data_IF_496071379594
#
_entry.id   IF_496071379594
#
_cell.length_a   1.000
_cell.length_b   1.000
_cell.length_c   1.000
_cell.angle_alpha   90.00
_cell.angle_beta   90.00
_cell.angle_gamma   90.00
#
_symmetry.space_group_name_H-M   'P 1'
#
loop_
_entity.id
_entity.type
_entity.pdbx_description
1 polymer ?
#
# COMPACT_ATOMS: atom_id res chain seq x y z
N UNK A 1 -0.19 5.08 34.79
CA UNK A 1 1.12 4.94 33.36
C UNK A 1 0.29 5.85 32.67
N UNK A 2 1.20 7.05 32.49
CA UNK A 2 0.90 8.14 31.98
C UNK A 2 0.47 8.26 30.46
N UNK A 3 -0.57 8.90 30.40
CA UNK A 3 -0.96 8.61 28.84
C UNK A 3 -0.25 9.17 27.43
N UNK A 4 0.28 10.40 27.77
CA UNK A 4 1.34 10.77 27.16
C UNK A 4 2.58 9.93 26.67
N UNK A 5 2.67 9.29 28.11
CA UNK A 5 3.96 8.35 27.96
C UNK A 5 3.62 6.90 26.99
N UNK A 6 2.52 6.69 27.44
CA UNK A 6 2.18 5.49 26.49
C UNK A 6 2.12 5.76 24.97
N UNK A 7 1.42 7.07 24.55
CA UNK A 7 1.23 7.44 23.39
C UNK A 7 2.60 7.70 22.57
N UNK A 8 3.33 8.61 23.22
CA UNK A 8 4.80 8.66 22.42
C UNK A 8 5.59 7.34 22.21
N UNK A 9 5.48 6.41 22.78
CA UNK A 9 5.89 5.05 21.99
C UNK A 9 5.36 4.70 20.55
N UNK A 10 4.51 5.24 20.46
CA UNK A 10 3.95 5.17 18.74
C UNK A 10 4.41 6.08 17.37
N UNK A 11 4.91 6.95 18.11
CA UNK A 11 5.30 8.45 17.49
C UNK A 11 6.18 8.16 16.47
N UNK A 12 7.21 6.99 16.98
CA UNK A 12 8.23 6.64 16.56
C UNK A 12 8.09 6.00 14.83
N UNK A 13 8.84 7.01 13.88
CA UNK A 13 9.28 6.46 12.33
C UNK A 13 10.16 5.70 12.26
N UNK A 14 10.03 3.97 11.66
CA UNK A 14 10.17 3.16 11.76
C UNK A 14 11.60 3.16 10.74
N UNK A 15 12.80 2.61 10.84
CA UNK A 15 13.88 3.22 9.74
C UNK A 15 13.32 2.24 8.91
N UNK A 16 13.27 2.42 7.64
CA UNK A 16 13.06 2.04 5.97
C UNK A 16 11.54 1.81 6.00
N UNK A 17 10.99 2.27 6.69
CA UNK A 17 9.28 1.88 6.54
C UNK A 17 8.71 1.52 4.85
N UNK A 18 9.06 2.56 4.21
CA UNK A 18 8.80 2.49 2.68
C UNK A 18 8.91 1.37 2.18
N UNK A 19 9.99 1.09 2.85
CA UNK A 19 10.50 -0.53 1.60
C UNK A 19 9.91 -1.48 2.47
N UNK A 20 9.50 -1.63 3.55
CA UNK A 20 8.69 -2.84 4.19
C UNK A 20 7.44 -3.00 3.52
N UNK A 21 6.64 -1.44 3.65
CA UNK A 21 5.77 -1.00 3.24
C UNK A 21 5.50 -2.41 1.60
N UNK A 22 6.51 -1.41 0.92
CA UNK A 22 6.71 -2.02 -0.71
C UNK A 22 6.72 -3.18 -0.94
N UNK A 23 7.54 -4.15 -0.15
CA UNK A 23 7.86 -5.82 -0.19
C UNK A 23 6.82 -6.28 0.00
N UNK A 24 6.08 -5.81 1.32
CA UNK A 24 4.56 -6.38 1.84
C UNK A 24 3.57 -6.40 0.66
N UNK A 25 3.45 -5.17 -0.23
CA UNK A 25 2.53 -4.73 -0.92
C UNK A 25 2.82 -5.80 -1.90
N UNK A 26 4.32 -6.05 -2.57
CA UNK A 26 4.39 -6.78 -3.58
C UNK A 26 4.19 -8.10 -3.37
N UNK A 27 4.22 -9.44 -2.12
CA UNK A 27 3.97 -10.35 -1.94
C UNK A 27 2.38 -10.23 -1.47
N UNK A 28 1.66 -8.67 -1.39
CA UNK A 28 0.04 -9.46 -0.76
C UNK A 28 -0.48 -9.06 -2.33
N UNK A 29 0.25 -8.47 -3.09
CA UNK A 29 -0.21 -8.67 -4.62
C UNK A 29 -0.57 -9.61 -5.66
N UNK A 30 0.33 -10.44 -5.45
CA UNK A 30 0.80 -11.48 -5.70
C UNK A 30 -0.04 -12.57 -6.04
N UNK A 31 -0.95 -12.81 -4.77
CA UNK A 31 -1.86 -13.97 -5.43
C UNK A 31 -3.48 -13.51 -6.19
N UNK A 32 -3.41 -11.97 -6.01
CA UNK A 32 -4.82 -11.18 -7.08
C UNK A 32 -4.09 -11.08 -8.29
N UNK A 33 -2.76 -10.96 -8.13
CA UNK A 33 -2.45 -10.97 -9.81
C UNK A 33 -2.12 -12.51 -10.59
N UNK A 34 -1.79 -13.57 -9.67
CA UNK A 34 -1.78 -14.59 -10.28
C UNK A 34 -3.62 -15.14 -10.51
N UNK A 35 -4.54 -14.61 -9.84
CA UNK A 35 -6.13 -14.92 -9.94
C UNK A 35 -6.46 -13.95 -10.99
N UNK A 36 -6.01 -13.12 -11.60
CA UNK A 36 -6.02 -12.41 -12.44
C UNK A 36 -5.41 -12.19 -14.20
N UNK A 37 -4.43 -13.14 -13.83
CA UNK A 37 -3.62 -13.86 -15.00
C UNK A 37 -4.34 -15.29 -15.44
N UNK A 38 -4.95 -15.78 -14.34
CA UNK A 38 -5.92 -16.63 -14.82
C UNK A 38 -7.08 -16.72 -15.56
N UNK A 39 -7.56 -15.84 -15.03
CA UNK A 39 -9.15 -15.31 -15.58
C UNK A 39 -9.02 -14.71 -16.71
N UNK A 40 -7.60 -13.84 -17.41
CA UNK A 40 -7.83 -12.81 -18.48
C UNK A 40 -7.21 -14.13 -19.59
N UNK A 41 -6.23 -14.92 -18.83
CA UNK A 41 -5.54 -15.82 -20.02
C UNK A 41 -6.75 -16.76 -20.38
N UNK A 42 -8.38 -17.42 -19.36
CA UNK A 42 -9.64 -17.66 -20.26
C UNK A 42 -10.05 -17.30 -20.57
N UNK A 43 -10.23 -15.78 -21.46
CA UNK A 43 -11.01 -14.76 -21.55
C UNK A 43 -12.19 -14.58 -20.27
N UNK A 44 -12.00 -14.48 -19.44
CA UNK A 44 -13.16 -14.57 -18.55
C UNK A 44 -13.56 -12.68 -18.10
N UNK A 45 -12.31 -12.66 -18.06
CA UNK A 45 -12.01 -10.89 -17.72
C UNK A 45 -11.04 -10.21 -18.59
N UNK A 46 -11.53 -9.27 -19.40
CA UNK A 46 -10.53 -8.35 -19.98
C UNK A 46 -9.44 -7.29 -19.56
N UNK A 47 -8.41 -7.31 -19.96
CA UNK A 47 -7.56 -5.89 -19.30
C UNK A 47 -7.92 -5.00 -20.43
N UNK A 48 -8.58 -3.55 -19.82
CA UNK A 48 -8.74 -2.61 -20.57
C UNK A 48 -7.61 -1.65 -20.82
N UNK A 49 -6.56 -1.10 -21.71
CA UNK A 49 -5.86 -0.37 -22.35
C UNK A 49 -5.96 0.01 -23.18
N UNK A 50 -6.05 1.65 -23.41
CA UNK A 50 -6.04 2.45 -24.58
C UNK A 50 -7.31 2.20 -24.79
N UNK A 51 -8.51 1.80 -24.02
CA UNK A 51 -9.83 1.90 -24.67
C UNK A 51 -10.59 0.60 -25.43
N UNK A 52 -9.44 -0.38 -25.10
CA UNK A 52 -9.60 -1.82 -26.02
C UNK A 52 -9.44 -3.22 -25.50
N UNK A 53 -9.97 -4.26 -25.21
CA UNK A 53 -10.22 -4.90 -24.15
C UNK A 53 -9.06 -6.09 -24.67
N UNK A 54 -7.95 -6.26 -24.33
CA UNK A 54 -6.82 -7.66 -24.09
C UNK A 54 -7.32 -8.79 -23.55
N UNK A 55 -7.35 -9.88 -23.88
CA UNK A 55 -7.24 -11.09 -23.83
C UNK A 55 -6.09 -11.92 -23.55
N UNK A 56 -5.98 -13.16 -22.98
CA UNK A 56 -4.93 -13.87 -23.27
C UNK A 56 -3.75 -13.82 -23.21
N UNK A 57 -2.41 -14.19 -23.54
CA UNK A 57 -1.29 -13.96 -23.43
C UNK A 57 -0.91 -12.24 -23.70
N UNK A 58 -1.72 -11.90 -24.60
CA UNK A 58 -1.50 -9.68 -24.19
C UNK A 58 -2.10 -9.11 -23.26
N UNK A 59 -3.03 -9.54 -22.59
CA UNK A 59 -3.68 -9.18 -21.51
C UNK A 59 -2.90 -9.51 -20.30
N UNK A 60 -2.14 -10.84 -19.90
CA UNK A 60 -1.15 -11.37 -19.12
C UNK A 60 0.07 -10.26 -19.58
N UNK A 61 0.65 -9.94 -20.30
CA UNK A 61 1.64 -8.98 -20.52
C UNK A 61 1.42 -7.34 -20.06
N UNK A 62 0.43 -6.93 -20.31
CA UNK A 62 -0.22 -5.89 -19.82
C UNK A 62 -0.12 -5.86 -18.23
N UNK A 63 -0.69 -6.61 -17.90
CA UNK A 63 -0.64 -6.60 -16.20
C UNK A 63 -0.03 -6.80 -15.47
N UNK A 64 1.10 -7.69 -15.82
CA UNK A 64 2.22 -7.84 -15.60
C UNK A 64 3.70 -6.64 -15.20
N UNK A 65 3.17 -5.68 -16.64
CA UNK A 65 3.69 -4.93 -17.06
C UNK A 65 3.43 -3.06 -16.11
N UNK A 66 2.32 -3.46 -15.69
CA UNK A 66 1.45 -2.59 -14.53
C UNK A 66 1.36 -2.82 -13.25
N UNK A 67 1.72 -4.39 -12.95
CA UNK A 67 2.21 -4.83 -11.48
C UNK A 67 3.03 -3.62 -10.68
N UNK A 68 3.93 -3.31 -11.01
CA UNK A 68 4.98 -2.69 -10.22
C UNK A 68 3.91 -1.02 -9.73
N UNK A 69 3.74 -0.29 -11.20
CA UNK A 69 3.01 0.79 -10.87
C UNK A 69 2.01 0.44 -9.63
N UNK A 70 0.93 -0.64 -9.37
CA UNK A 70 -0.39 -0.54 -8.63
C UNK A 70 0.71 -0.86 -7.38
N UNK A 71 1.70 -1.67 -7.38
CA UNK A 71 2.69 -2.00 -6.39
C UNK A 71 3.16 -0.38 -5.16
N UNK A 72 3.79 0.43 -6.00
CA UNK A 72 4.29 1.58 -5.66
C UNK A 72 3.36 2.87 -5.21
N UNK A 73 2.36 2.27 -5.92
CA UNK A 73 0.77 3.37 -6.23
C UNK A 73 0.23 2.85 -4.49
N UNK A 74 0.30 1.73 -4.53
CA UNK A 74 -0.42 0.98 -2.83
C UNK A 74 0.55 1.82 -1.77
N UNK A 75 1.65 1.32 -1.87
CA UNK A 75 2.84 1.56 -0.88
C UNK A 75 3.07 3.29 -0.69
N UNK A 76 3.03 3.83 -1.59
CA UNK A 76 2.76 4.90 -1.66
C UNK A 76 1.94 5.84 -0.64
N UNK A 77 0.65 5.66 -1.00
CA UNK A 77 -0.83 5.49 -0.30
C UNK A 77 -0.86 5.12 1.09
N UNK A 78 -0.21 3.87 1.25
CA UNK A 78 0.17 3.62 2.57
C UNK A 78 1.02 4.49 3.68
N UNK A 79 1.91 4.97 2.79
CA UNK A 79 3.31 5.37 3.29
C UNK A 79 2.64 7.29 4.31
N UNK A 80 2.41 7.24 2.80
CA UNK A 80 1.75 8.80 2.69
C UNK A 80 0.69 8.82 4.23
N UNK A 81 -0.41 7.81 4.11
CA UNK A 81 -1.20 7.27 5.24
C UNK A 81 -0.68 7.42 6.53
N UNK A 82 0.36 6.80 6.79
CA UNK A 82 1.46 6.25 7.64
C UNK A 82 2.16 8.06 8.83
N UNK A 83 2.68 8.74 7.76
CA UNK A 83 3.00 10.11 7.85
C UNK A 83 2.35 10.89 8.30
N UNK A 84 0.78 10.93 7.87
CA UNK A 84 -0.40 11.92 8.20
C UNK A 84 -0.99 11.13 9.60
N UNK A 85 -1.17 9.81 9.93
CA UNK A 85 -1.73 9.62 10.94
C UNK A 85 -0.40 9.95 12.29
N UNK A 86 0.98 9.87 12.14
CA UNK A 86 1.86 10.11 12.93
C UNK A 86 2.03 12.03 13.48
N UNK A 87 1.57 12.74 12.23
CA UNK A 87 1.49 13.79 12.45
C UNK A 87 0.41 14.42 13.11
N UNK A 88 -1.38 13.45 13.28
CA UNK A 88 -1.62 13.99 14.08
C UNK A 88 -1.54 13.36 15.49
N UNK A 89 -1.21 12.40 15.85
CA UNK A 89 -0.88 11.50 16.74
C UNK A 89 0.17 12.31 17.80
N UNK A 90 1.16 12.80 17.06
CA UNK A 90 2.17 14.25 17.17
C UNK A 90 1.29 15.50 17.83
N UNK A 91 0.73 15.77 17.43
CA UNK A 91 0.11 16.81 17.54
C UNK A 91 -1.32 17.04 18.60
N UNK A 92 -1.80 15.39 19.10
CA UNK A 92 -2.63 15.28 19.80
C UNK A 92 -1.40 14.96 20.73
N UNK A 93 -0.50 14.57 21.26
CA UNK A 93 0.86 14.25 22.83
C UNK A 93 0.77 15.74 22.43
N UNK A 94 1.23 17.00 21.91
CA UNK A 94 1.77 17.70 22.13
C UNK A 94 0.29 18.79 22.86
N UNK A 95 -0.88 18.57 22.59
CA UNK A 95 -2.04 19.24 23.32
C UNK A 95 -2.24 18.62 24.80
N UNK A 96 -1.44 17.24 25.06
CA UNK A 96 -2.02 16.51 26.45
C UNK A 96 -1.35 17.54 27.23
N UNK A 97 -1.49 17.67 28.49
CA UNK A 97 -1.41 18.52 29.95
C UNK A 97 -0.46 17.25 30.06
N UNK A 98 0.35 17.99 30.78
CA UNK A 98 1.84 17.92 31.16
C UNK A 98 1.32 17.44 32.75
N UNK A 99 0.54 16.32 33.33
CA UNK A 99 0.53 15.55 34.78
C UNK A 99 1.89 16.26 35.63
N UNK A 100 1.58 17.68 36.44
CA UNK A 100 1.96 17.98 37.44
C UNK A 100 3.12 16.69 38.49
#
# INVERSE_FOLDING_TARGET
MNLKNTLSKYAGKPNSLFKKIFVLFSFAYLPFLLLFVILVSFGLMPVNFNDVDYYGLKGVVIMICFAPFMIVMFSGFAYLWYIFGNFVLQLFISLLPEKK
#
